data_IF_395538167883
#
_entry.id   IF_395538167883
#
_cell.length_a   1.000
_cell.length_b   1.000
_cell.length_c   1.000
_cell.angle_alpha   90.00
_cell.angle_beta   90.00
_cell.angle_gamma   90.00
#
_symmetry.space_group_name_H-M   'P 1'
#
loop_
_entity.id
_entity.type
_entity.pdbx_description
1 polymer ?
2 non-polymer ?
3 non-polymer ?
4 non-polymer ?
5 water ?
#
# COMPACT_ATOMS: atom_id res chain seq x y z
N UNK A 7 -16.27 16.24 -11.18
CA UNK A 7 -17.45 17.18 -11.06
C UNK A 7 -18.36 16.77 -9.86
N UNK A 8 -18.89 15.54 -9.87
CA UNK A 8 -19.47 14.95 -8.65
C UNK A 8 -18.39 14.19 -7.91
N UNK A 9 -18.52 14.11 -6.59
CA UNK A 9 -17.61 13.32 -5.75
C UNK A 9 -17.86 11.85 -6.01
N UNK A 10 -16.77 11.10 -6.25
CA UNK A 10 -16.91 9.66 -6.50
C UNK A 10 -15.90 8.88 -5.67
N UNK A 11 -16.13 7.58 -5.55
CA UNK A 11 -15.15 6.64 -5.01
C UNK A 11 -14.64 5.75 -6.12
N UNK A 12 -13.33 5.50 -6.14
CA UNK A 12 -12.79 4.52 -7.06
C UNK A 12 -12.19 3.42 -6.19
N UNK A 13 -12.93 2.32 -6.10
CA UNK A 13 -12.47 1.14 -5.40
C UNK A 13 -11.53 0.38 -6.31
N UNK A 14 -10.40 -0.08 -5.79
CA UNK A 14 -9.44 -0.78 -6.61
C UNK A 14 -8.65 -1.80 -5.80
N UNK A 15 -7.97 -2.67 -6.55
CA UNK A 15 -7.15 -3.72 -5.97
C UNK A 15 -6.21 -4.28 -7.02
N UNK A 16 -4.96 -4.50 -6.59
CA UNK A 16 -3.98 -5.24 -7.43
C UNK A 16 -3.83 -6.70 -7.04
N UNK A 17 -3.63 -7.54 -8.06
CA UNK A 17 -3.01 -8.85 -7.84
C UNK A 17 -1.61 -8.69 -8.36
N UNK A 18 -0.65 -9.22 -7.61
CA UNK A 18 0.79 -9.04 -7.92
C UNK A 18 1.51 -10.38 -7.97
N UNK A 19 2.74 -10.30 -8.44
CA UNK A 19 3.62 -11.47 -8.48
C UNK A 19 4.51 -11.63 -7.25
N UNK A 20 4.26 -10.83 -6.23
CA UNK A 20 4.92 -10.94 -4.93
C UNK A 20 4.57 -9.80 -4.03
N UNK A 21 5.12 -9.86 -2.81
CA UNK A 21 4.68 -8.87 -1.81
C UNK A 21 5.54 -7.61 -1.77
N UNK A 22 6.66 -7.57 -2.50
CA UNK A 22 7.48 -6.35 -2.46
C UNK A 22 6.89 -5.33 -3.44
N UNK A 23 6.39 -4.15 -2.94
CA UNK A 23 5.71 -3.23 -3.90
C UNK A 23 6.61 -2.59 -4.94
N UNK A 24 7.93 -2.56 -4.70
CA UNK A 24 8.92 -2.05 -5.64
C UNK A 24 9.54 -3.14 -6.48
N UNK A 25 9.92 -4.25 -5.84
CA UNK A 25 10.78 -5.25 -6.49
C UNK A 25 10.04 -6.44 -7.09
N UNK A 26 8.77 -6.59 -6.74
CA UNK A 26 7.86 -7.51 -7.46
C UNK A 26 7.07 -6.71 -8.46
N UNK A 27 6.46 -7.43 -9.38
CA UNK A 27 5.74 -6.81 -10.51
C UNK A 27 4.27 -7.05 -10.37
N UNK A 28 3.44 -6.07 -10.80
CA UNK A 28 1.97 -6.28 -10.75
C UNK A 28 1.51 -7.31 -11.79
N UNK A 29 0.41 -7.99 -11.52
CA UNK A 29 -0.18 -8.90 -12.50
C UNK A 29 -1.47 -8.36 -13.08
N UNK A 30 -2.33 -7.79 -12.22
CA UNK A 30 -3.70 -7.42 -12.61
C UNK A 30 -4.13 -6.25 -11.75
N UNK A 31 -4.87 -5.35 -12.36
CA UNK A 31 -5.53 -4.25 -11.67
C UNK A 31 -7.01 -4.42 -11.88
N UNK A 32 -7.79 -4.22 -10.80
CA UNK A 32 -9.24 -4.24 -10.89
C UNK A 32 -9.79 -3.02 -10.19
N UNK A 33 -10.83 -2.40 -10.76
CA UNK A 33 -11.46 -1.20 -10.18
C UNK A 33 -12.85 -0.97 -10.62
N UNK A 34 -13.60 -0.23 -9.80
CA UNK A 34 -14.93 0.27 -10.24
C UNK A 34 -15.25 1.55 -9.51
N UNK A 35 -15.96 2.43 -10.19
CA UNK A 35 -16.33 3.73 -9.65
C UNK A 35 -17.74 3.71 -9.13
N UNK A 36 -17.90 4.32 -7.94
CA UNK A 36 -19.22 4.52 -7.34
C UNK A 36 -19.52 5.99 -7.10
N UNK A 37 -20.81 6.31 -6.93
CA UNK A 37 -21.16 7.66 -6.48
C UNK A 37 -20.84 7.80 -4.96
N UNK A 38 -21.18 8.96 -4.39
CA UNK A 38 -20.86 9.24 -2.98
C UNK A 38 -21.59 8.34 -1.97
N UNK A 39 -22.59 7.58 -2.48
CA UNK A 39 -23.45 6.68 -1.71
C UNK A 39 -23.14 5.19 -1.94
N UNK A 40 -22.05 4.94 -2.69
CA UNK A 40 -21.55 3.58 -3.03
C UNK A 40 -22.39 2.81 -4.06
N UNK A 41 -23.24 3.55 -4.78
CA UNK A 41 -23.91 3.00 -5.97
C UNK A 41 -22.95 2.92 -7.13
N UNK A 42 -22.83 1.74 -7.72
CA UNK A 42 -21.94 1.54 -8.89
C UNK A 42 -22.44 2.40 -10.08
N UNK A 43 -21.53 3.24 -10.57
CA UNK A 43 -21.80 4.15 -11.74
C UNK A 43 -20.88 3.86 -12.94
N UNK A 44 -19.75 3.20 -12.69
CA UNK A 44 -18.81 2.82 -13.74
C UNK A 44 -18.93 1.39 -14.19
N UNK A 45 -18.18 1.08 -15.24
CA UNK A 45 -18.02 -0.29 -15.70
C UNK A 45 -16.84 -0.92 -15.00
N UNK A 46 -16.83 -2.28 -14.81
CA UNK A 46 -15.63 -2.90 -14.23
C UNK A 46 -14.42 -2.61 -15.11
N UNK A 47 -13.31 -2.23 -14.46
CA UNK A 47 -12.03 -1.96 -15.13
C UNK A 47 -11.08 -3.03 -14.68
N UNK A 48 -10.75 -3.96 -15.56
CA UNK A 48 -9.89 -5.11 -15.21
C UNK A 48 -8.90 -5.26 -16.30
N UNK A 49 -7.61 -5.23 -15.92
CA UNK A 49 -6.59 -5.45 -16.96
C UNK A 49 -5.29 -5.96 -16.37
N UNK A 50 -4.47 -6.49 -17.26
CA UNK A 50 -3.26 -7.18 -16.89
C UNK A 50 -2.02 -6.41 -17.29
N UNK A 51 -0.94 -6.72 -16.58
CA UNK A 51 0.37 -6.13 -16.85
C UNK A 51 1.34 -7.19 -17.31
N UNK A 52 1.88 -7.00 -18.53
CA UNK A 52 2.92 -7.85 -19.09
C UNK A 52 4.21 -7.69 -18.24
N UNK A 53 4.74 -8.79 -17.61
CA UNK A 53 6.03 -8.68 -16.91
C UNK A 53 7.18 -8.68 -17.91
N UNK A 54 8.14 -7.77 -17.65
CA UNK A 54 9.38 -7.74 -18.45
C UNK A 54 10.22 -9.02 -18.22
N UNK A 55 11.10 -9.34 -19.16
CA UNK A 55 11.85 -10.60 -19.13
C UNK A 55 13.09 -10.61 -18.21
N UNK A 56 13.17 -9.63 -17.29
CA UNK A 56 14.22 -9.58 -16.28
C UNK A 56 13.70 -10.05 -14.90
N UNK A 57 12.55 -10.75 -14.90
CA UNK A 57 11.86 -11.02 -13.65
C UNK A 57 11.21 -12.40 -13.68
N UNK A 58 11.30 -13.09 -12.54
CA UNK A 58 10.49 -14.29 -12.30
C UNK A 58 9.57 -14.04 -11.11
N UNK A 59 8.27 -14.43 -11.26
CA UNK A 59 7.34 -14.20 -10.14
C UNK A 59 7.67 -15.05 -8.91
N UNK A 60 7.27 -14.56 -7.74
CA UNK A 60 7.36 -15.37 -6.53
C UNK A 60 6.36 -16.52 -6.67
N UNK A 61 6.84 -17.80 -6.58
CA UNK A 61 5.90 -18.95 -6.68
C UNK A 61 4.72 -18.87 -5.72
N UNK A 62 4.97 -18.49 -4.45
CA UNK A 62 3.94 -18.31 -3.43
C UNK A 62 2.81 -17.35 -3.83
N UNK A 63 3.17 -16.23 -4.48
CA UNK A 63 2.18 -15.28 -4.96
C UNK A 63 1.24 -15.89 -6.01
N UNK A 64 1.81 -16.64 -6.97
CA UNK A 64 1.03 -17.28 -8.05
C UNK A 64 0.10 -18.35 -7.48
N UNK A 65 0.56 -19.10 -6.47
CA UNK A 65 -0.31 -20.11 -5.83
C UNK A 65 -1.52 -19.49 -5.14
N UNK A 66 -1.37 -18.24 -4.65
CA UNK A 66 -2.46 -17.47 -4.04
C UNK A 66 -3.41 -16.90 -5.11
N UNK A 67 -2.86 -16.22 -6.11
CA UNK A 67 -3.68 -15.46 -7.06
C UNK A 67 -4.29 -16.33 -8.14
N UNK A 68 -3.58 -17.40 -8.50
CA UNK A 68 -3.92 -18.23 -9.67
C UNK A 68 -3.62 -17.59 -11.03
N UNK A 69 -2.91 -16.44 -11.01
CA UNK A 69 -2.55 -15.73 -12.23
C UNK A 69 -1.11 -16.08 -12.53
N UNK A 70 -0.93 -16.82 -13.60
CA UNK A 70 0.40 -17.22 -14.06
C UNK A 70 1.11 -16.07 -14.78
N UNK A 71 2.48 -16.09 -14.81
CA UNK A 71 3.16 -15.10 -15.68
C UNK A 71 2.79 -15.22 -17.17
N UNK A 72 2.50 -16.45 -17.65
CA UNK A 72 2.03 -16.66 -19.04
C UNK A 72 0.75 -15.90 -19.31
N UNK A 73 -0.18 -15.96 -18.34
CA UNK A 73 -1.49 -15.29 -18.50
C UNK A 73 -1.32 -13.77 -18.51
N UNK A 74 -0.60 -13.20 -17.54
CA UNK A 74 -0.37 -11.75 -17.54
C UNK A 74 0.38 -11.29 -18.82
N UNK A 75 1.35 -12.07 -19.28
CA UNK A 75 2.07 -11.72 -20.50
C UNK A 75 1.13 -11.76 -21.73
N UNK A 76 0.28 -12.78 -21.83
CA UNK A 76 -0.57 -12.94 -23.04
C UNK A 76 -1.76 -11.97 -23.05
N UNK A 77 -2.26 -11.63 -21.86
CA UNK A 77 -3.47 -10.78 -21.72
C UNK A 77 -3.14 -9.33 -21.40
N UNK A 78 -1.89 -9.07 -21.04
CA UNK A 78 -1.49 -7.75 -20.57
C UNK A 78 -1.04 -6.79 -21.61
N UNK A 79 -0.87 -5.56 -21.16
CA UNK A 79 -0.12 -4.56 -21.93
C UNK A 79 1.14 -4.31 -21.14
N UNK A 80 2.11 -3.65 -21.76
CA UNK A 80 3.35 -3.33 -21.07
C UNK A 80 3.05 -2.40 -19.88
N UNK A 81 4.01 -2.33 -18.96
CA UNK A 81 3.77 -1.58 -17.71
C UNK A 81 3.53 -0.09 -17.98
N UNK A 82 4.14 0.49 -19.03
CA UNK A 82 3.85 1.87 -19.43
C UNK A 82 2.36 2.07 -19.70
N UNK A 83 1.77 1.13 -20.47
CA UNK A 83 0.36 1.24 -20.83
C UNK A 83 -0.57 0.92 -19.66
N UNK A 84 -0.19 -0.05 -18.82
CA UNK A 84 -0.86 -0.38 -17.57
C UNK A 84 -0.91 0.86 -16.68
N UNK A 85 0.26 1.51 -16.49
CA UNK A 85 0.35 2.74 -15.71
C UNK A 85 -0.54 3.83 -16.27
N UNK A 86 -0.58 3.99 -17.60
CA UNK A 86 -1.46 5.00 -18.23
C UNK A 86 -2.93 4.79 -17.90
N UNK A 87 -3.39 3.54 -17.97
CA UNK A 87 -4.80 3.25 -17.69
C UNK A 87 -5.13 3.56 -16.23
N UNK A 88 -4.25 3.17 -15.30
CA UNK A 88 -4.46 3.43 -13.88
C UNK A 88 -4.41 4.93 -13.61
N UNK A 89 -3.40 5.63 -14.17
CA UNK A 89 -3.28 7.08 -13.97
C UNK A 89 -4.54 7.84 -14.46
N UNK A 90 -5.10 7.43 -15.60
CA UNK A 90 -6.35 8.02 -16.14
C UNK A 90 -7.51 7.90 -15.14
N UNK A 91 -7.67 6.72 -14.52
CA UNK A 91 -8.74 6.46 -13.56
C UNK A 91 -8.54 7.26 -12.28
N UNK A 92 -7.30 7.28 -11.79
CA UNK A 92 -6.95 7.93 -10.52
C UNK A 92 -6.98 9.45 -10.55
N UNK A 93 -6.86 10.03 -11.72
CA UNK A 93 -6.75 11.50 -11.81
C UNK A 93 -8.05 12.18 -12.27
N UNK A 94 -9.16 11.42 -12.39
CA UNK A 94 -10.50 12.01 -12.54
C UNK A 94 -10.71 12.92 -11.30
N UNK A 95 -11.07 14.22 -11.50
CA UNK A 95 -11.28 15.10 -10.34
C UNK A 95 -12.32 14.59 -9.37
N UNK A 96 -12.08 14.93 -8.09
CA UNK A 96 -12.98 14.64 -6.95
C UNK A 96 -13.18 13.13 -6.70
N UNK A 97 -12.11 12.38 -6.96
CA UNK A 97 -12.05 10.94 -6.70
C UNK A 97 -11.43 10.64 -5.36
N UNK A 98 -12.13 9.85 -4.54
CA UNK A 98 -11.54 9.19 -3.39
C UNK A 98 -11.11 7.80 -3.84
N UNK A 99 -9.79 7.59 -3.93
CA UNK A 99 -9.19 6.31 -4.34
C UNK A 99 -9.03 5.48 -3.08
N UNK A 100 -9.65 4.31 -3.07
CA UNK A 100 -9.60 3.47 -1.85
C UNK A 100 -9.61 2.00 -2.19
N UNK A 101 -9.22 1.20 -1.21
CA UNK A 101 -9.24 -0.25 -1.33
C UNK A 101 -9.25 -0.85 0.06
N UNK A 102 -8.59 -2.00 0.15
CA UNK A 102 -8.54 -2.75 1.40
C UNK A 102 -7.10 -3.15 1.59
N UNK A 103 -6.45 -2.45 2.52
CA UNK A 103 -4.96 -2.47 2.72
C UNK A 103 -4.18 -1.69 1.64
N UNK A 104 -4.85 -0.78 0.95
CA UNK A 104 -4.15 0.02 -0.08
C UNK A 104 -3.12 0.96 0.52
N UNK A 105 -3.35 1.52 1.72
CA UNK A 105 -2.34 2.51 2.24
C UNK A 105 -0.94 1.86 2.36
N UNK A 106 -0.89 0.64 2.89
CA UNK A 106 0.37 -0.06 3.10
C UNK A 106 0.85 -0.76 1.82
N UNK A 107 -0.09 -1.31 1.04
CA UNK A 107 0.28 -2.15 -0.11
C UNK A 107 -0.04 -1.54 -1.47
N UNK A 108 -1.30 -1.50 -1.87
CA UNK A 108 -1.63 -1.10 -3.26
C UNK A 108 -1.13 0.28 -3.61
N UNK A 109 -1.21 1.24 -2.67
CA UNK A 109 -0.74 2.59 -2.96
C UNK A 109 0.77 2.64 -3.18
N UNK A 110 1.51 1.74 -2.50
CA UNK A 110 2.95 1.57 -2.71
C UNK A 110 3.23 0.98 -4.08
N UNK A 111 2.40 0.01 -4.50
CA UNK A 111 2.50 -0.54 -5.87
C UNK A 111 2.28 0.61 -6.88
N UNK A 112 1.22 1.40 -6.69
CA UNK A 112 0.92 2.53 -7.58
C UNK A 112 2.10 3.51 -7.66
N UNK A 113 2.61 3.91 -6.49
CA UNK A 113 3.75 4.85 -6.44
C UNK A 113 4.91 4.32 -7.26
N UNK A 114 5.20 3.03 -7.12
CA UNK A 114 6.34 2.39 -7.84
C UNK A 114 6.10 2.23 -9.34
N UNK A 115 4.89 1.86 -9.75
CA UNK A 115 4.53 1.80 -11.18
C UNK A 115 4.67 3.21 -11.80
N UNK A 116 4.19 4.23 -11.08
CA UNK A 116 4.28 5.60 -11.59
C UNK A 116 5.74 6.05 -11.69
N UNK A 117 6.50 5.81 -10.63
CA UNK A 117 7.94 6.09 -10.57
C UNK A 117 8.70 5.48 -11.75
N UNK A 118 8.49 4.17 -11.98
CA UNK A 118 9.18 3.45 -13.10
C UNK A 118 8.78 3.94 -14.48
N UNK A 119 7.55 4.47 -14.59
CA UNK A 119 7.01 4.81 -15.93
C UNK A 119 6.78 6.27 -16.19
N UNK A 120 7.52 7.10 -15.43
CA UNK A 120 7.65 8.57 -15.68
C UNK A 120 6.37 9.38 -15.37
N UNK A 121 5.55 8.84 -14.49
CA UNK A 121 4.44 9.60 -13.86
C UNK A 121 4.89 10.15 -12.53
N UNK A 122 4.28 11.27 -12.12
CA UNK A 122 4.42 11.75 -10.76
C UNK A 122 3.92 10.65 -9.79
N UNK A 123 4.79 10.19 -8.85
CA UNK A 123 4.33 9.14 -7.92
C UNK A 123 3.29 9.53 -6.88
N UNK A 124 3.08 10.84 -6.70
CA UNK A 124 2.32 11.38 -5.54
C UNK A 124 1.09 12.20 -5.87
N UNK A 125 1.16 12.96 -6.97
CA UNK A 125 0.14 14.00 -7.29
C UNK A 125 -1.29 13.45 -7.41
N UNK A 126 -1.44 12.23 -7.93
CA UNK A 126 -2.74 11.57 -8.15
C UNK A 126 -3.67 11.56 -6.92
N UNK A 127 -3.04 11.47 -5.72
CA UNK A 127 -3.74 11.30 -4.44
C UNK A 127 -4.46 12.55 -3.98
N UNK A 128 -3.93 13.73 -4.35
CA UNK A 128 -4.43 15.01 -3.78
C UNK A 128 -4.84 16.08 -4.78
N UNK A 129 -4.32 16.02 -6.02
CA UNK A 129 -4.67 17.06 -7.03
C UNK A 129 -6.14 16.95 -7.41
N UNK A 130 -6.75 18.07 -7.84
CA UNK A 130 -8.15 18.13 -8.32
C UNK A 130 -9.17 17.62 -7.26
N UNK A 131 -8.98 17.95 -5.97
CA UNK A 131 -9.86 17.54 -4.85
C UNK A 131 -9.83 16.02 -4.57
N UNK A 132 -8.78 15.31 -5.02
CA UNK A 132 -8.72 13.87 -4.77
C UNK A 132 -8.31 13.56 -3.35
N UNK A 133 -8.55 12.30 -2.95
CA UNK A 133 -8.18 11.83 -1.62
C UNK A 133 -7.97 10.34 -1.70
N UNK A 134 -7.51 9.79 -0.58
CA UNK A 134 -7.44 8.34 -0.44
C UNK A 134 -8.11 7.94 0.86
N UNK A 135 -8.49 6.67 0.90
CA UNK A 135 -9.01 6.05 2.09
C UNK A 135 -8.68 4.57 2.02
N UNK A 136 -8.95 3.84 3.10
CA UNK A 136 -8.58 2.43 3.19
C UNK A 136 -9.51 1.79 4.18
N UNK A 137 -10.26 0.79 3.71
CA UNK A 137 -11.25 0.12 4.56
C UNK A 137 -10.65 -0.78 5.62
N UNK A 138 -9.36 -1.13 5.51
CA UNK A 138 -8.76 -2.02 6.52
C UNK A 138 -8.75 -1.35 7.87
N UNK A 139 -8.24 -0.13 7.97
CA UNK A 139 -8.20 0.49 9.33
C UNK A 139 -9.58 0.94 9.76
N UNK A 140 -10.53 1.12 8.83
CA UNK A 140 -11.95 1.33 9.18
C UNK A 140 -12.48 0.10 9.93
N UNK A 141 -12.23 -1.10 9.40
CA UNK A 141 -12.67 -2.32 10.07
C UNK A 141 -11.99 -2.48 11.42
N UNK A 142 -10.69 -2.21 11.45
CA UNK A 142 -9.96 -2.27 12.73
C UNK A 142 -10.50 -1.30 13.75
N UNK A 143 -10.80 -0.08 13.32
CA UNK A 143 -11.42 0.95 14.21
C UNK A 143 -12.77 0.52 14.74
N UNK A 144 -13.62 -0.08 13.90
CA UNK A 144 -14.92 -0.58 14.37
C UNK A 144 -14.72 -1.65 15.41
N UNK A 145 -13.87 -2.66 15.12
CA UNK A 145 -13.62 -3.73 16.10
C UNK A 145 -13.21 -3.18 17.48
N UNK A 146 -12.30 -2.22 17.46
CA UNK A 146 -11.73 -1.69 18.69
C UNK A 146 -12.73 -0.76 19.40
N UNK A 147 -13.39 0.13 18.64
CA UNK A 147 -14.09 1.27 19.24
C UNK A 147 -15.58 1.17 19.21
N UNK A 148 -16.13 0.48 18.20
CA UNK A 148 -17.61 0.41 18.01
C UNK A 148 -17.99 -0.97 17.44
N UNK A 149 -17.71 -2.09 18.20
CA UNK A 149 -17.89 -3.43 17.61
C UNK A 149 -19.34 -3.90 17.41
N UNK A 150 -20.28 -3.18 18.01
CA UNK A 150 -21.71 -3.57 17.93
C UNK A 150 -22.25 -3.79 16.49
N UNK A 151 -22.88 -4.94 16.28
CA UNK A 151 -23.58 -5.16 15.05
C UNK A 151 -22.82 -5.84 13.95
N UNK A 152 -21.50 -5.98 14.11
CA UNK A 152 -20.65 -6.70 13.12
C UNK A 152 -20.13 -7.97 13.79
N UNK A 153 -20.06 -9.05 12.99
CA UNK A 153 -19.43 -10.29 13.43
C UNK A 153 -17.94 -10.22 13.20
N UNK A 154 -17.20 -10.48 14.27
CA UNK A 154 -15.73 -10.37 14.27
C UNK A 154 -15.09 -11.76 14.35
N UNK A 155 -14.67 -12.32 13.20
CA UNK A 155 -14.12 -13.67 13.22
C UNK A 155 -12.71 -13.71 13.85
N UNK A 156 -12.43 -14.85 14.46
CA UNK A 156 -11.08 -15.15 14.96
C UNK A 156 -10.37 -15.98 13.95
N UNK A 157 -9.06 -15.70 13.81
CA UNK A 157 -8.22 -16.60 13.02
C UNK A 157 -7.80 -17.86 13.82
N UNK A 158 -7.01 -18.72 13.18
CA UNK A 158 -6.54 -19.97 13.76
C UNK A 158 -5.70 -19.83 15.04
N UNK A 159 -5.22 -18.60 15.29
CA UNK A 159 -4.43 -18.32 16.48
C UNK A 159 -5.28 -17.76 17.64
N UNK A 160 -6.55 -17.49 17.38
CA UNK A 160 -7.47 -16.96 18.40
C UNK A 160 -7.44 -15.47 18.53
N UNK A 161 -6.94 -14.82 17.48
CA UNK A 161 -6.85 -13.38 17.40
C UNK A 161 -7.90 -12.88 16.41
N UNK A 162 -8.39 -11.63 16.59
CA UNK A 162 -9.39 -11.14 15.59
C UNK A 162 -8.73 -11.01 14.23
N UNK A 163 -9.45 -11.47 13.21
CA UNK A 163 -8.95 -11.46 11.83
C UNK A 163 -9.53 -10.27 11.07
N UNK A 164 -8.67 -9.62 10.30
CA UNK A 164 -9.11 -8.51 9.38
C UNK A 164 -8.85 -8.84 7.93
N UNK A 165 -8.65 -10.13 7.64
CA UNK A 165 -8.56 -10.59 6.24
C UNK A 165 -9.92 -10.35 5.62
N UNK A 166 -9.90 -9.72 4.43
CA UNK A 166 -11.17 -9.40 3.76
C UNK A 166 -12.11 -10.61 3.63
N UNK A 167 -11.56 -11.75 3.19
CA UNK A 167 -12.31 -13.02 3.00
C UNK A 167 -12.94 -13.55 4.30
N UNK A 168 -12.29 -13.29 5.44
CA UNK A 168 -12.84 -13.71 6.73
C UNK A 168 -13.97 -12.81 7.16
N UNK A 169 -13.81 -11.50 6.95
CA UNK A 169 -14.87 -10.54 7.34
C UNK A 169 -16.12 -10.67 6.48
N UNK A 170 -15.94 -10.92 5.18
CA UNK A 170 -17.10 -11.11 4.30
C UNK A 170 -17.89 -12.36 4.69
N UNK A 171 -17.19 -13.51 4.82
CA UNK A 171 -17.82 -14.79 5.21
C UNK A 171 -18.56 -14.66 6.55
N UNK A 172 -17.91 -14.03 7.54
CA UNK A 172 -18.48 -13.87 8.88
C UNK A 172 -19.74 -12.99 8.92
N UNK A 173 -19.89 -12.12 7.91
CA UNK A 173 -21.01 -11.18 7.85
C UNK A 173 -22.00 -11.41 6.70
N UNK A 174 -21.90 -12.58 6.06
CA UNK A 174 -22.87 -13.03 5.04
C UNK A 174 -22.79 -12.34 3.68
N UNK A 175 -21.64 -11.71 3.42
CA UNK A 175 -21.33 -11.06 2.14
C UNK A 175 -20.75 -12.09 1.17
N UNK A 176 -21.40 -12.22 -0.01
CA UNK A 176 -20.95 -13.05 -1.14
C UNK A 176 -19.55 -12.60 -1.62
N UNK A 177 -18.62 -13.56 -1.67
CA UNK A 177 -17.18 -13.36 -1.94
C UNK A 177 -16.57 -14.73 -2.38
N UNK A 178 -16.62 -15.14 -3.66
CA UNK A 178 -17.23 -14.48 -4.85
C UNK A 178 -18.75 -14.76 -4.92
N UNK A 182 -14.32 -14.34 -9.21
CA UNK A 182 -13.92 -13.72 -10.45
C UNK A 182 -12.94 -12.53 -10.20
N UNK A 183 -12.50 -11.88 -11.29
CA UNK A 183 -11.55 -10.75 -11.24
C UNK A 183 -12.00 -9.58 -10.33
N UNK A 184 -13.31 -9.31 -10.33
CA UNK A 184 -13.88 -8.20 -9.57
C UNK A 184 -14.27 -8.51 -8.11
N UNK A 185 -14.10 -9.77 -7.67
CA UNK A 185 -14.64 -10.24 -6.38
C UNK A 185 -14.14 -9.42 -5.18
N UNK A 186 -12.83 -9.11 -5.14
CA UNK A 186 -12.24 -8.34 -4.04
C UNK A 186 -12.70 -6.89 -4.00
N UNK A 187 -12.80 -6.26 -5.19
CA UNK A 187 -13.33 -4.91 -5.29
C UNK A 187 -14.80 -4.87 -4.80
N UNK A 188 -15.64 -5.79 -5.29
CA UNK A 188 -17.04 -5.82 -4.81
C UNK A 188 -17.14 -6.10 -3.31
N UNK A 189 -16.30 -6.99 -2.79
CA UNK A 189 -16.21 -7.26 -1.33
C UNK A 189 -15.86 -6.00 -0.54
N UNK A 190 -14.96 -5.15 -1.08
CA UNK A 190 -14.53 -3.92 -0.43
C UNK A 190 -15.71 -2.91 -0.38
N UNK A 191 -16.46 -2.80 -1.49
CA UNK A 191 -17.69 -1.97 -1.50
C UNK A 191 -18.68 -2.47 -0.42
N UNK A 192 -18.84 -3.79 -0.35
CA UNK A 192 -19.74 -4.38 0.65
C UNK A 192 -19.30 -4.03 2.07
N UNK A 193 -17.99 -4.00 2.36
CA UNK A 193 -17.45 -3.58 3.68
C UNK A 193 -17.79 -2.16 3.99
N UNK A 194 -17.64 -1.26 3.01
CA UNK A 194 -17.95 0.14 3.19
C UNK A 194 -19.43 0.30 3.53
N UNK A 195 -20.31 -0.39 2.78
CA UNK A 195 -21.76 -0.31 3.07
C UNK A 195 -22.07 -0.87 4.44
N UNK A 196 -21.37 -1.96 4.84
CA UNK A 196 -21.58 -2.60 6.15
C UNK A 196 -21.32 -1.60 7.28
N UNK A 197 -20.17 -0.94 7.26
CA UNK A 197 -19.81 0.02 8.31
C UNK A 197 -20.71 1.25 8.26
N UNK A 198 -21.00 1.77 7.06
CA UNK A 198 -21.88 2.93 6.91
C UNK A 198 -23.26 2.66 7.54
N UNK A 199 -23.77 1.44 7.35
CA UNK A 199 -25.09 1.04 7.87
C UNK A 199 -25.03 0.84 9.40
N UNK A 200 -24.03 0.08 9.84
CA UNK A 200 -24.03 -0.46 11.21
C UNK A 200 -23.36 0.48 12.21
N UNK A 201 -22.41 1.30 11.75
CA UNK A 201 -21.78 2.32 12.61
C UNK A 201 -21.76 3.67 11.89
N UNK A 202 -22.96 4.27 11.69
CA UNK A 202 -23.04 5.44 10.80
C UNK A 202 -22.19 6.63 11.24
N UNK A 203 -22.20 6.96 12.53
CA UNK A 203 -21.44 8.16 12.98
C UNK A 203 -19.95 7.91 12.94
N UNK A 204 -19.52 6.70 13.34
CA UNK A 204 -18.09 6.37 13.20
C UNK A 204 -17.63 6.41 11.73
N UNK A 205 -18.47 5.87 10.84
CA UNK A 205 -18.13 5.89 9.40
C UNK A 205 -17.91 7.32 8.92
N UNK A 206 -18.86 8.22 9.24
CA UNK A 206 -18.76 9.64 8.87
C UNK A 206 -17.48 10.26 9.43
N UNK A 207 -17.22 9.99 10.72
CA UNK A 207 -16.07 10.54 11.41
C UNK A 207 -14.78 10.11 10.68
N UNK A 208 -14.66 8.81 10.42
CA UNK A 208 -13.45 8.27 9.79
C UNK A 208 -13.27 8.82 8.36
N UNK A 209 -14.38 8.90 7.62
CA UNK A 209 -14.30 9.44 6.28
C UNK A 209 -13.81 10.88 6.30
N UNK A 210 -14.43 11.74 7.12
CA UNK A 210 -14.06 13.16 7.20
C UNK A 210 -12.58 13.29 7.60
N UNK A 211 -12.15 12.45 8.55
CA UNK A 211 -10.78 12.51 9.09
C UNK A 211 -9.71 11.84 8.22
N UNK A 212 -10.08 11.39 7.01
CA UNK A 212 -9.06 11.01 6.01
C UNK A 212 -8.19 12.25 5.63
N UNK A 213 -8.75 13.44 5.84
CA UNK A 213 -8.16 14.72 5.49
C UNK A 213 -7.13 15.11 6.54
N UNK A 214 -5.92 15.42 6.07
CA UNK A 214 -4.80 15.74 6.98
C UNK A 214 -5.05 16.97 7.88
N UNK A 215 -5.81 17.96 7.40
CA UNK A 215 -6.14 19.15 8.27
C UNK A 215 -7.09 18.83 9.40
N UNK A 216 -8.08 17.96 9.15
CA UNK A 216 -8.94 17.45 10.24
C UNK A 216 -8.09 16.69 11.27
N UNK A 217 -7.15 15.88 10.80
CA UNK A 217 -6.22 15.16 11.69
C UNK A 217 -5.32 16.13 12.49
N UNK A 218 -4.75 17.14 11.83
CA UNK A 218 -3.93 18.15 12.54
C UNK A 218 -4.65 18.89 13.66
N UNK A 219 -5.97 19.09 13.50
CA UNK A 219 -6.82 19.73 14.55
C UNK A 219 -6.87 18.92 15.86
N UNK A 220 -6.64 17.61 15.76
CA UNK A 220 -6.59 16.71 16.93
C UNK A 220 -5.30 16.78 17.71
N UNK A 221 -4.23 17.29 17.09
CA UNK A 221 -2.87 17.16 17.62
C UNK A 221 -2.47 18.43 18.39
N UNK A 222 -2.28 18.24 19.71
CA UNK A 222 -1.86 19.30 20.63
C UNK A 222 -0.55 18.87 21.30
N UNK A 223 0.55 19.21 20.65
CA UNK A 223 1.92 18.87 21.09
C UNK A 223 2.27 19.59 22.43
N UNK A 224 2.07 20.94 22.58
CA UNK A 224 2.37 21.58 23.90
C UNK A 224 1.67 20.93 25.10
N UNK A 225 0.42 20.50 24.92
CA UNK A 225 -0.37 19.86 26.01
C UNK A 225 -0.14 18.36 26.10
N UNK A 226 0.58 17.79 25.12
CA UNK A 226 0.71 16.33 24.91
C UNK A 226 -0.69 15.69 25.03
N UNK A 227 -1.68 16.25 24.31
CA UNK A 227 -3.08 15.83 24.46
C UNK A 227 -3.23 14.38 24.00
N UNK A 228 -3.74 13.49 24.90
CA UNK A 228 -3.87 12.09 24.50
C UNK A 228 -4.96 11.87 23.44
N UNK A 229 -4.68 10.92 22.57
CA UNK A 229 -5.61 10.51 21.53
C UNK A 229 -5.72 9.02 21.50
N UNK A 230 -6.86 8.52 20.99
CA UNK A 230 -6.94 7.11 20.55
C UNK A 230 -6.26 6.99 19.18
N UNK A 231 -5.50 5.92 19.01
CA UNK A 231 -4.90 5.62 17.72
C UNK A 231 -5.10 4.14 17.47
N UNK A 232 -5.65 3.84 16.28
CA UNK A 232 -5.84 2.45 15.86
C UNK A 232 -4.86 2.23 14.74
N UNK A 233 -3.98 1.24 14.90
CA UNK A 233 -2.90 0.98 13.96
C UNK A 233 -2.58 -0.49 13.99
N UNK A 234 -2.40 -1.07 12.81
CA UNK A 234 -1.87 -2.47 12.70
C UNK A 234 -0.59 -2.75 13.49
N UNK A 235 0.29 -1.76 13.63
CA UNK A 235 1.54 -1.87 14.40
C UNK A 235 1.34 -2.23 15.89
N UNK A 236 0.17 -1.89 16.44
CA UNK A 236 -0.14 -2.15 17.86
C UNK A 236 -0.47 -3.62 18.13
N UNK A 237 -1.03 -4.30 17.13
CA UNK A 237 -1.23 -5.76 17.24
C UNK A 237 -2.65 -6.13 17.56
N UNK A 238 -3.10 -7.20 16.91
CA UNK A 238 -4.45 -7.71 17.08
C UNK A 238 -4.79 -8.12 18.54
N UNK A 239 -3.77 -8.51 19.31
CA UNK A 239 -3.93 -8.94 20.73
C UNK A 239 -4.52 -7.83 21.62
N UNK A 240 -4.35 -6.56 21.20
CA UNK A 240 -4.94 -5.40 21.91
C UNK A 240 -5.88 -4.65 20.95
N UNK A 241 -6.49 -5.37 19.99
CA UNK A 241 -7.38 -4.75 19.00
C UNK A 241 -6.75 -3.59 18.24
N UNK A 242 -5.43 -3.67 18.00
CA UNK A 242 -4.69 -2.65 17.24
C UNK A 242 -4.80 -1.23 17.81
N UNK A 243 -5.04 -1.12 19.11
CA UNK A 243 -5.42 0.18 19.72
C UNK A 243 -4.57 0.54 20.91
N UNK A 244 -4.26 1.82 21.00
CA UNK A 244 -3.72 2.40 22.22
C UNK A 244 -4.12 3.86 22.40
N UNK A 245 -3.82 4.38 23.60
CA UNK A 245 -3.79 5.82 23.81
C UNK A 245 -2.37 6.32 23.56
N UNK A 246 -2.28 7.38 22.76
CA UNK A 246 -0.98 7.95 22.36
C UNK A 246 -0.94 9.42 22.70
N UNK A 247 0.28 9.95 22.81
CA UNK A 247 0.46 11.40 22.99
C UNK A 247 1.49 11.95 22.02
N UNK A 248 1.21 13.12 21.38
CA UNK A 248 2.22 13.72 20.47
C UNK A 248 3.32 14.42 21.26
N UNK A 249 4.55 14.11 20.89
CA UNK A 249 5.75 14.71 21.52
C UNK A 249 6.39 15.84 20.71
N UNK A 250 6.42 15.69 19.38
CA UNK A 250 7.09 16.57 18.42
C UNK A 250 6.70 16.17 17.01
N UNK A 251 7.04 17.01 16.06
CA UNK A 251 6.94 16.71 14.64
C UNK A 251 8.30 16.31 14.10
N UNK A 252 8.28 15.44 13.07
CA UNK A 252 9.51 14.91 12.44
C UNK A 252 10.37 16.06 11.91
N UNK A 253 11.72 16.05 12.20
CA UNK A 253 12.68 17.06 11.67
C UNK A 253 12.73 17.26 10.14
N UNK A 254 12.48 16.19 9.37
CA UNK A 254 12.53 16.20 7.89
C UNK A 254 11.17 15.97 7.19
N UNK A 255 10.45 14.91 7.60
CA UNK A 255 9.14 14.55 7.02
C UNK A 255 8.05 15.48 7.55
N UNK A 256 7.60 16.36 6.67
CA UNK A 256 6.58 17.39 6.93
C UNK A 256 5.23 16.82 7.42
N UNK A 257 4.90 15.62 6.94
CA UNK A 257 3.65 14.90 7.26
C UNK A 257 3.70 13.95 8.49
N UNK A 258 4.86 13.82 9.14
CA UNK A 258 5.04 12.84 10.23
C UNK A 258 5.12 13.46 11.62
N UNK A 259 4.22 13.01 12.50
CA UNK A 259 4.22 13.38 13.92
C UNK A 259 4.77 12.23 14.78
N UNK A 260 5.57 12.60 15.79
CA UNK A 260 6.19 11.63 16.69
C UNK A 260 5.31 11.46 17.92
N UNK A 261 4.75 10.25 18.02
CA UNK A 261 3.88 9.83 19.10
C UNK A 261 4.56 8.91 20.06
N UNK A 262 4.15 9.00 21.31
CA UNK A 262 4.50 8.01 22.34
C UNK A 262 3.27 7.13 22.57
N UNK A 263 3.49 5.81 22.59
CA UNK A 263 2.47 4.87 23.02
C UNK A 263 2.44 4.88 24.54
N UNK A 264 1.38 5.45 25.10
CA UNK A 264 1.22 5.60 26.57
C UNK A 264 1.08 4.26 27.32
N UNK A 265 0.69 3.20 26.60
CA UNK A 265 0.62 1.85 27.18
C UNK A 265 1.99 1.18 27.33
N UNK A 266 3.02 1.74 26.70
CA UNK A 266 4.36 1.15 26.70
C UNK A 266 5.14 1.41 27.99
N UNK A 267 6.42 1.08 27.92
CA UNK A 267 7.40 1.35 28.95
C UNK A 267 8.25 2.52 28.50
N UNK A 268 8.05 3.66 29.17
CA UNK A 268 8.73 4.92 28.82
C UNK A 268 10.10 5.08 29.50
N UNK A 269 10.48 4.13 30.38
CA UNK A 269 11.82 4.12 31.06
C UNK A 269 13.02 4.30 30.08
N UNK A 270 13.14 3.52 28.94
CA UNK A 270 14.31 3.76 28.05
C UNK A 270 14.31 5.17 27.43
N UNK A 271 13.12 5.71 27.14
CA UNK A 271 12.95 7.06 26.62
C UNK A 271 13.37 8.17 27.60
N UNK A 272 13.13 7.96 28.90
CA UNK A 272 13.51 8.88 29.98
C UNK A 272 15.00 8.81 30.36
N UNK A 273 15.54 7.58 30.39
CA UNK A 273 16.88 7.25 30.92
C UNK A 273 18.01 7.36 29.88
N UNK A 274 17.80 6.82 28.67
CA UNK A 274 18.85 6.75 27.62
C UNK A 274 18.98 8.05 26.80
N UNK A 275 20.19 8.27 26.24
CA UNK A 275 20.59 9.52 25.54
C UNK A 275 19.93 9.73 24.16
N UNK A 295 11.98 -1.95 24.82
CA UNK A 295 11.39 -1.40 23.61
C UNK A 295 11.06 0.07 23.75
N UNK A 296 11.42 0.84 22.71
CA UNK A 296 11.16 2.28 22.64
C UNK A 296 9.69 2.46 22.19
N UNK A 297 8.80 2.99 23.08
CA UNK A 297 7.37 3.11 22.72
C UNK A 297 7.10 4.42 21.95
N UNK A 298 7.75 4.55 20.80
CA UNK A 298 7.73 5.73 19.94
C UNK A 298 7.38 5.28 18.52
N UNK A 299 6.44 6.00 17.89
CA UNK A 299 6.07 5.76 16.49
C UNK A 299 5.79 7.04 15.70
N UNK A 300 5.96 6.95 14.39
CA UNK A 300 5.56 7.99 13.46
C UNK A 300 4.14 7.76 13.03
N UNK A 301 3.37 8.84 13.04
CA UNK A 301 2.00 8.88 12.52
C UNK A 301 2.07 9.83 11.33
N UNK A 302 1.74 9.30 10.16
CA UNK A 302 1.85 10.00 8.90
C UNK A 302 0.47 10.50 8.56
N UNK A 303 0.28 11.81 8.69
CA UNK A 303 -1.05 12.43 8.55
C UNK A 303 -1.64 12.39 7.13
N UNK A 304 -0.80 12.13 6.12
CA UNK A 304 -1.23 11.88 4.73
C UNK A 304 -1.57 10.39 4.42
N UNK A 305 -1.43 9.51 5.42
CA UNK A 305 -1.62 8.04 5.27
C UNK A 305 -2.91 7.52 5.95
N UNK A 306 -3.94 8.37 6.01
CA UNK A 306 -5.24 8.03 6.66
C UNK A 306 -5.12 7.33 8.03
N UNK A 307 -4.29 7.89 8.96
CA UNK A 307 -4.22 7.19 10.25
C UNK A 307 -5.52 7.39 11.03
N UNK A 308 -5.90 6.38 11.82
CA UNK A 308 -7.09 6.48 12.67
C UNK A 308 -6.68 7.16 13.96
N UNK A 309 -7.24 8.36 14.16
CA UNK A 309 -7.01 9.17 15.36
C UNK A 309 -8.31 9.77 15.80
N UNK A 310 -8.51 9.76 17.11
CA UNK A 310 -9.70 10.39 17.70
C UNK A 310 -9.45 10.83 19.11
N UNK A 311 -10.32 11.72 19.60
CA UNK A 311 -10.24 12.14 21.04
C UNK A 311 -10.20 10.93 21.96
N UNK A 312 -9.51 11.07 23.09
CA UNK A 312 -9.24 9.96 24.01
C UNK A 312 -10.49 9.16 24.44
N UNK A 313 -11.59 9.86 24.71
CA UNK A 313 -12.83 9.23 25.23
C UNK A 313 -13.58 8.42 24.16
N UNK A 314 -13.07 8.42 22.92
CA UNK A 314 -13.66 7.59 21.85
C UNK A 314 -13.50 6.09 22.20
N UNK A 315 -12.41 5.75 22.92
CA UNK A 315 -12.26 4.41 23.48
C UNK A 315 -13.00 4.41 24.80
N UNK A 316 -14.15 3.74 24.77
CA UNK A 316 -15.05 3.65 25.93
C UNK A 316 -14.47 2.70 26.98
N UNK A 317 -14.77 2.92 28.29
CA UNK A 317 -14.23 2.03 29.35
C UNK A 317 -14.44 0.53 29.09
N UNK A 318 -15.64 0.14 28.63
CA UNK A 318 -15.97 -1.28 28.34
C UNK A 318 -15.04 -1.86 27.25
N UNK A 319 -14.67 -1.01 26.30
CA UNK A 319 -13.81 -1.47 25.20
C UNK A 319 -12.34 -1.50 25.60
N UNK A 320 -11.89 -0.49 26.37
CA UNK A 320 -10.56 -0.54 26.98
C UNK A 320 -10.36 -1.84 27.79
N UNK A 321 -11.37 -2.21 28.59
CA UNK A 321 -11.34 -3.47 29.34
C UNK A 321 -11.28 -4.70 28.46
N UNK A 322 -12.17 -4.73 27.45
CA UNK A 322 -12.21 -5.82 26.46
C UNK A 322 -10.84 -6.04 25.77
N UNK A 323 -10.17 -4.93 25.43
CA UNK A 323 -8.89 -4.96 24.74
C UNK A 323 -7.65 -5.06 25.66
N UNK A 324 -7.91 -5.03 26.97
CA UNK A 324 -6.86 -5.15 28.01
C UNK A 324 -6.02 -3.90 28.20
N UNK A 325 -6.51 -2.75 27.71
CA UNK A 325 -5.79 -1.45 27.73
C UNK A 325 -5.96 -0.83 29.10
N UNK A 326 -4.83 -0.52 29.74
CA UNK A 326 -4.77 -0.06 31.12
C UNK A 326 -4.73 1.47 31.18
N UNK A 327 -5.88 2.08 31.49
CA UNK A 327 -6.06 3.55 31.57
C UNK A 327 -5.08 4.19 32.57
N UNK A 328 -5.00 3.60 33.77
CA UNK A 328 -4.13 4.17 34.82
C UNK A 328 -2.65 4.17 34.42
N UNK A 329 -2.17 3.09 33.80
CA UNK A 329 -0.79 3.03 33.29
C UNK A 329 -0.54 4.15 32.26
N UNK A 330 -1.45 4.30 31.30
CA UNK A 330 -1.40 5.36 30.28
C UNK A 330 -1.36 6.75 30.90
N UNK A 331 -2.27 7.02 31.84
CA UNK A 331 -2.32 8.34 32.54
C UNK A 331 -1.06 8.62 33.37
N UNK A 332 -0.53 7.59 34.06
CA UNK A 332 0.74 7.73 34.81
C UNK A 332 1.91 8.08 33.90
N UNK A 333 2.00 7.41 32.73
CA UNK A 333 3.03 7.73 31.73
C UNK A 333 2.87 9.15 31.20
N UNK A 334 1.63 9.54 30.90
CA UNK A 334 1.31 10.89 30.41
C UNK A 334 1.77 11.97 31.41
N UNK A 335 1.45 11.77 32.70
CA UNK A 335 1.86 12.69 33.80
C UNK A 335 3.38 12.87 33.85
N UNK A 336 4.14 11.75 33.81
CA UNK A 336 5.63 11.75 33.77
C UNK A 336 6.14 12.52 32.54
N UNK A 337 5.61 12.21 31.35
CA UNK A 337 6.05 12.84 30.08
C UNK A 337 5.86 14.36 30.10
N UNK A 338 4.69 14.81 30.59
CA UNK A 338 4.38 16.25 30.79
C UNK A 338 5.34 16.95 31.77
N UNK A 339 5.75 16.24 32.81
CA UNK A 339 6.72 16.76 33.84
C UNK A 339 8.19 16.71 33.37
N UNK A 340 8.45 16.01 32.26
CA UNK A 340 9.77 15.89 31.65
C UNK A 340 9.80 16.31 30.14
N UNK A 341 9.50 17.62 29.80
CA UNK A 341 9.44 18.01 28.36
C UNK A 341 10.78 17.93 27.55
N UNK A 342 11.91 17.64 28.22
CA UNK A 342 13.20 17.29 27.54
C UNK A 342 13.17 16.05 26.60
N UNK A 343 12.16 15.18 26.79
CA UNK A 343 11.88 13.99 25.96
C UNK A 343 11.64 14.36 24.46
N UNK A 344 11.00 15.52 24.23
CA UNK A 344 10.67 16.06 22.87
C UNK A 344 11.90 16.27 21.99
N UNK A 345 12.95 16.83 22.61
CA UNK A 345 14.25 17.10 21.99
C UNK A 345 14.96 15.80 21.61
N UNK A 346 14.95 14.81 22.53
CA UNK A 346 15.51 13.44 22.33
C UNK A 346 15.01 12.76 21.05
N UNK A 347 13.68 12.78 20.84
CA UNK A 347 13.07 12.28 19.58
C UNK A 347 12.61 13.43 18.70
N UNK A 361 23.60 -0.49 -7.12
CA UNK A 361 22.30 -0.50 -6.43
C UNK A 361 21.13 -0.40 -7.40
N UNK A 362 20.02 -1.03 -7.02
CA UNK A 362 18.84 -1.20 -7.87
C UNK A 362 17.93 0.05 -7.89
N UNK A 363 17.90 0.73 -9.05
CA UNK A 363 17.09 1.95 -9.23
C UNK A 363 15.59 1.68 -8.93
N UNK A 364 15.12 0.45 -9.17
CA UNK A 364 13.74 0.06 -8.81
C UNK A 364 13.46 0.22 -7.31
N UNK A 365 14.51 0.16 -6.48
CA UNK A 365 14.38 0.24 -5.02
C UNK A 365 14.55 1.65 -4.46
N UNK A 366 14.66 2.65 -5.36
CA UNK A 366 15.17 3.99 -5.00
C UNK A 366 14.13 5.12 -5.05
N UNK A 367 12.84 4.78 -5.05
CA UNK A 367 11.78 5.83 -5.02
C UNK A 367 12.00 6.87 -3.90
N UNK A 368 12.32 6.38 -2.69
CA UNK A 368 12.42 7.24 -1.50
C UNK A 368 13.81 7.84 -1.26
N UNK A 369 14.72 7.67 -2.24
CA UNK A 369 16.02 8.37 -2.24
C UNK A 369 15.91 9.91 -2.33
N UNK A 370 14.70 10.40 -2.62
CA UNK A 370 14.36 11.82 -2.58
C UNK A 370 13.32 12.20 -3.59
N UNK A 371 12.74 13.37 -3.35
CA UNK A 371 11.89 14.03 -4.34
C UNK A 371 12.79 14.58 -5.46
N UNK A 372 12.28 14.48 -6.69
CA UNK A 372 12.91 15.07 -7.86
C UNK A 372 12.71 16.59 -7.84
N UNK A 373 13.68 17.32 -8.42
CA UNK A 373 13.57 18.78 -8.68
C UNK A 373 12.46 19.09 -9.68
N UNK A 374 12.02 20.35 -9.71
CA UNK A 374 11.03 20.86 -10.70
C UNK A 374 11.48 20.67 -12.15
N UNK A 375 12.76 20.95 -12.43
CA UNK A 375 13.39 20.76 -13.75
C UNK A 375 13.39 19.28 -14.16
N UNK A 376 13.82 18.40 -13.26
CA UNK A 376 13.82 16.92 -13.48
C UNK A 376 12.42 16.36 -13.72
N UNK A 377 11.43 16.78 -12.92
CA UNK A 377 9.99 16.45 -13.10
C UNK A 377 9.45 16.92 -14.47
N UNK A 378 9.84 18.14 -14.86
CA UNK A 378 9.50 18.70 -16.18
C UNK A 378 10.13 17.90 -17.34
N UNK A 379 11.40 17.49 -17.17
CA UNK A 379 12.12 16.64 -18.12
C UNK A 379 11.47 15.24 -18.25
N UNK A 380 11.10 14.65 -17.11
CA UNK A 380 10.45 13.33 -17.07
C UNK A 380 9.05 13.36 -17.71
N UNK A 381 8.35 14.49 -17.59
CA UNK A 381 7.05 14.72 -18.26
C UNK A 381 7.23 14.69 -19.79
N UNK A 382 8.31 15.29 -20.29
CA UNK A 382 8.67 15.21 -21.73
C UNK A 382 8.90 13.75 -22.14
N UNK A 383 9.66 12.97 -21.37
CA UNK A 383 9.81 11.51 -21.63
C UNK A 383 8.44 10.85 -21.76
N UNK A 384 7.58 11.10 -20.76
CA UNK A 384 6.24 10.52 -20.71
C UNK A 384 5.40 10.85 -21.96
N UNK A 385 5.47 12.11 -22.39
CA UNK A 385 4.55 12.65 -23.42
C UNK A 385 5.10 12.58 -24.85
N UNK A 386 6.41 12.30 -24.99
CA UNK A 386 7.07 11.94 -26.26
C UNK A 386 6.62 10.52 -26.67
N UNK A 387 6.33 10.34 -27.98
CA UNK A 387 6.08 8.97 -28.58
C UNK A 387 7.25 7.99 -28.28
N UNK A 388 6.98 6.69 -28.04
CA UNK A 388 8.16 5.81 -27.71
C UNK A 388 9.18 5.65 -28.88
N UNK A 389 8.70 5.85 -30.11
CA UNK A 389 9.50 5.85 -31.36
C UNK A 389 10.40 7.10 -31.52
N UNK A 390 9.98 8.24 -30.94
CA UNK A 390 10.81 9.47 -30.87
C UNK A 390 11.75 9.54 -29.64
N UNK A 391 11.62 8.60 -28.69
CA UNK A 391 12.54 8.52 -27.50
C UNK A 391 14.06 8.32 -27.76
N UNK A 392 14.51 7.39 -28.70
CA UNK A 392 15.97 7.28 -29.00
C UNK A 392 16.66 8.59 -29.38
N UNK A 393 15.96 9.42 -30.17
CA UNK A 393 16.43 10.74 -30.63
C UNK A 393 16.28 11.87 -29.59
N UNK A 394 15.56 11.62 -28.48
CA UNK A 394 15.30 12.64 -27.45
C UNK A 394 16.58 12.96 -26.65
N UNK A 395 17.05 14.20 -26.87
CA UNK A 395 18.12 14.82 -26.12
C UNK A 395 17.48 15.71 -25.07
N UNK A 396 17.79 15.40 -23.81
CA UNK A 396 17.22 16.03 -22.61
C UNK A 396 18.14 15.75 -21.41
N UNK A 397 18.26 16.76 -20.55
CA UNK A 397 19.11 16.73 -19.37
C UNK A 397 18.28 16.43 -18.14
N UNK A 398 18.85 15.52 -17.36
CA UNK A 398 18.45 15.19 -16.01
C UNK A 398 19.66 15.41 -15.12
N UNK A 399 19.40 15.85 -13.89
CA UNK A 399 20.49 15.96 -12.88
C UNK A 399 20.43 14.78 -11.90
N UNK A 400 19.22 14.39 -11.43
CA UNK A 400 19.03 13.26 -10.50
C UNK A 400 19.57 12.00 -11.17
N UNK A 401 20.47 11.35 -10.43
CA UNK A 401 21.28 10.22 -10.90
C UNK A 401 20.47 8.94 -11.17
N UNK A 402 19.25 8.85 -10.61
CA UNK A 402 18.35 7.72 -10.86
C UNK A 402 17.79 7.71 -12.29
N UNK A 403 17.67 8.88 -12.91
CA UNK A 403 16.83 9.02 -14.13
C UNK A 403 17.46 8.30 -15.37
N UNK A 404 18.78 8.35 -15.56
CA UNK A 404 19.47 7.60 -16.64
C UNK A 404 19.07 6.11 -16.62
N UNK A 405 19.14 5.51 -15.43
CA UNK A 405 18.84 4.09 -15.23
C UNK A 405 17.32 3.83 -15.37
N UNK A 406 16.50 4.72 -14.80
CA UNK A 406 15.05 4.64 -14.95
C UNK A 406 14.66 4.65 -16.43
N UNK A 407 15.27 5.57 -17.20
CA UNK A 407 14.98 5.71 -18.62
C UNK A 407 15.42 4.49 -19.43
N UNK A 408 16.64 3.99 -19.16
CA UNK A 408 17.09 2.79 -19.86
C UNK A 408 16.15 1.59 -19.58
N UNK A 409 15.84 1.34 -18.29
CA UNK A 409 14.94 0.25 -17.92
C UNK A 409 13.56 0.43 -18.55
N UNK A 410 13.07 1.67 -18.56
CA UNK A 410 11.76 1.97 -19.14
C UNK A 410 11.72 1.59 -20.61
N UNK A 411 12.74 1.99 -21.36
CA UNK A 411 12.81 1.69 -22.77
C UNK A 411 13.04 0.21 -23.02
N UNK A 412 13.99 -0.43 -22.30
CA UNK A 412 14.28 -1.85 -22.55
C UNK A 412 13.12 -2.78 -22.14
N UNK A 413 12.43 -2.46 -21.04
CA UNK A 413 11.32 -3.30 -20.56
C UNK A 413 10.09 -3.14 -21.41
N UNK A 414 9.75 -1.88 -21.77
CA UNK A 414 8.48 -1.58 -22.45
C UNK A 414 8.58 -1.60 -23.96
N UNK A 415 9.73 -1.16 -24.48
CA UNK A 415 9.90 -0.91 -25.93
C UNK A 415 11.19 -1.58 -26.46
N UNK A 416 11.34 -2.93 -26.25
CA UNK A 416 12.64 -3.59 -26.62
C UNK A 416 12.97 -3.52 -28.10
N UNK A 417 11.95 -3.43 -28.96
CA UNK A 417 12.12 -3.19 -30.40
C UNK A 417 12.83 -1.90 -30.81
N UNK A 418 12.93 -0.94 -29.87
CA UNK A 418 13.55 0.38 -30.11
C UNK A 418 15.02 0.44 -29.68
N UNK A 419 15.51 -0.63 -29.05
CA UNK A 419 16.92 -0.69 -28.60
C UNK A 419 17.87 -0.92 -29.75
N UNK A 420 18.97 -0.17 -29.74
CA UNK A 420 20.08 -0.42 -30.66
C UNK A 420 20.94 -1.57 -30.10
N UNK A 421 21.96 -1.98 -30.86
CA UNK A 421 22.75 -3.14 -30.48
C UNK A 421 23.45 -3.01 -29.13
N UNK A 422 24.12 -1.86 -28.88
CA UNK A 422 24.77 -1.59 -27.57
C UNK A 422 23.75 -1.65 -26.42
N UNK A 423 22.57 -1.07 -26.64
CA UNK A 423 21.47 -1.12 -25.64
C UNK A 423 21.01 -2.56 -25.41
N UNK A 424 20.88 -3.35 -26.49
CA UNK A 424 20.53 -4.79 -26.40
C UNK A 424 21.54 -5.56 -25.56
N UNK A 425 22.84 -5.24 -25.72
CA UNK A 425 23.92 -5.87 -24.95
C UNK A 425 23.89 -5.44 -23.49
N UNK A 426 23.56 -4.15 -23.24
CA UNK A 426 23.35 -3.64 -21.87
C UNK A 426 22.20 -4.41 -21.19
N UNK A 427 21.10 -4.61 -21.93
CA UNK A 427 19.94 -5.38 -21.40
C UNK A 427 20.29 -6.83 -21.10
N UNK A 428 21.04 -7.50 -22.00
CA UNK A 428 21.52 -8.88 -21.79
C UNK A 428 22.34 -9.01 -20.50
N UNK A 429 23.22 -8.03 -20.25
CA UNK A 429 24.05 -7.94 -19.00
C UNK A 429 23.18 -7.76 -17.74
N UNK A 430 22.19 -6.87 -17.84
CA UNK A 430 21.20 -6.64 -16.78
C UNK A 430 20.51 -7.94 -16.41
N UNK A 431 20.02 -8.69 -17.42
CA UNK A 431 19.30 -9.97 -17.18
C UNK A 431 20.22 -10.99 -16.48
N UNK A 432 21.48 -11.08 -16.94
CA UNK A 432 22.54 -11.93 -16.33
C UNK A 432 22.74 -11.61 -14.84
N UNK A 433 22.77 -10.31 -14.50
CA UNK A 433 23.02 -9.83 -13.10
C UNK A 433 21.82 -10.09 -12.17
N UNK A 434 20.61 -10.25 -12.76
CA UNK A 434 19.42 -10.72 -12.02
C UNK A 434 19.47 -12.24 -11.86
N UNK A 435 19.63 -12.95 -12.97
CA UNK A 435 19.59 -14.39 -13.04
C UNK A 435 20.98 -14.97 -12.70
N UNK A 436 21.41 -14.69 -11.46
CA UNK A 436 22.69 -15.18 -10.88
C UNK A 436 22.61 -16.69 -10.66
N UNK A 437 23.77 -17.42 -10.62
CA UNK A 437 23.74 -18.85 -10.24
C UNK A 437 22.93 -19.16 -8.95
N UNK A 438 23.10 -18.33 -7.91
CA UNK A 438 22.36 -18.51 -6.65
C UNK A 438 20.85 -18.34 -6.83
N UNK A 439 20.46 -17.32 -7.59
CA UNK A 439 19.04 -17.07 -7.83
C UNK A 439 18.34 -18.22 -8.61
N UNK A 440 18.95 -18.66 -9.70
CA UNK A 440 18.34 -19.67 -10.57
C UNK A 440 18.22 -21.03 -9.87
N UNK A 441 19.28 -21.41 -9.13
CA UNK A 441 19.26 -22.64 -8.35
C UNK A 441 18.15 -22.60 -7.28
N UNK A 442 18.07 -21.46 -6.59
CA UNK A 442 17.08 -21.22 -5.54
C UNK A 442 15.66 -21.32 -6.07
N UNK A 443 15.43 -20.78 -7.28
CA UNK A 443 14.11 -20.80 -7.89
C UNK A 443 13.66 -22.24 -8.22
N UNK A 444 14.53 -22.99 -8.91
CA UNK A 444 14.33 -24.41 -9.18
C UNK A 444 14.08 -25.21 -7.90
N UNK A 445 14.90 -24.96 -6.86
CA UNK A 445 14.75 -25.62 -5.54
C UNK A 445 13.37 -25.37 -4.91
N UNK A 446 12.91 -24.10 -4.96
CA UNK A 446 11.62 -23.70 -4.42
C UNK A 446 10.46 -24.40 -5.14
N UNK A 447 10.51 -24.43 -6.48
CA UNK A 447 9.48 -25.11 -7.27
C UNK A 447 9.40 -26.60 -6.96
N UNK A 448 10.57 -27.25 -6.88
CA UNK A 448 10.68 -28.69 -6.58
C UNK A 448 10.20 -28.99 -5.15
N UNK A 449 10.44 -28.08 -4.22
CA UNK A 449 9.94 -28.25 -2.85
C UNK A 449 8.42 -28.10 -2.78
N UNK A 450 7.88 -27.08 -3.47
CA UNK A 450 6.44 -26.79 -3.44
C UNK A 450 5.62 -27.86 -4.14
N UNK A 451 6.16 -28.44 -5.22
CA UNK A 451 5.41 -29.50 -5.94
C UNK A 451 5.29 -30.79 -5.10
N UNK A 452 6.28 -31.02 -4.24
CA UNK A 452 6.23 -32.12 -3.26
C UNK A 452 5.30 -31.77 -2.12
N UNK A 453 5.43 -30.56 -1.58
CA UNK A 453 4.61 -30.05 -0.46
C UNK A 453 3.12 -30.10 -0.79
N UNK A 454 2.77 -29.61 -1.99
CA UNK A 454 1.39 -29.48 -2.47
C UNK A 454 0.99 -30.56 -3.49
N UNK A 455 1.65 -31.72 -3.41
CA UNK A 455 1.45 -32.87 -4.33
C UNK A 455 -0.02 -33.28 -4.51
N UNK A 456 -0.78 -33.19 -3.42
CA UNK A 456 -2.22 -33.56 -3.36
C UNK A 456 -3.20 -32.43 -3.78
N UNK A 457 -2.67 -31.22 -4.05
CA UNK A 457 -3.45 -30.07 -4.48
C UNK A 457 -3.24 -29.94 -6.00
N UNK A 458 -4.21 -30.44 -6.77
CA UNK A 458 -4.07 -30.54 -8.24
C UNK A 458 -3.97 -29.18 -8.94
N UNK A 459 -4.68 -28.17 -8.41
CA UNK A 459 -4.63 -26.80 -8.95
C UNK A 459 -3.26 -26.17 -8.71
N UNK A 460 -2.69 -26.37 -7.51
CA UNK A 460 -1.33 -25.87 -7.20
C UNK A 460 -0.26 -26.57 -8.05
N UNK A 461 -0.39 -27.89 -8.21
CA UNK A 461 0.55 -28.68 -9.05
C UNK A 461 0.59 -28.11 -10.49
N UNK A 462 -0.59 -27.86 -11.07
CA UNK A 462 -0.71 -27.26 -12.40
C UNK A 462 -0.09 -25.86 -12.46
N UNK A 463 -0.33 -25.03 -11.44
CA UNK A 463 0.32 -23.69 -11.34
C UNK A 463 1.84 -23.79 -11.25
N UNK A 464 2.35 -24.76 -10.46
CA UNK A 464 3.80 -24.99 -10.35
C UNK A 464 4.45 -25.45 -11.65
N UNK A 465 3.74 -26.31 -12.41
CA UNK A 465 4.11 -26.71 -13.79
C UNK A 465 4.32 -25.47 -14.66
N UNK A 466 3.31 -24.58 -14.63
CA UNK A 466 3.30 -23.28 -15.35
C UNK A 466 4.51 -22.42 -14.99
N UNK A 467 4.77 -22.32 -13.68
CA UNK A 467 5.91 -21.54 -13.19
C UNK A 467 7.25 -22.11 -13.68
N UNK A 468 7.41 -23.45 -13.69
CA UNK A 468 8.60 -24.10 -14.25
C UNK A 468 8.75 -23.81 -15.74
N UNK A 469 7.65 -23.96 -16.48
CA UNK A 469 7.58 -23.70 -17.92
C UNK A 469 8.06 -22.27 -18.24
N UNK A 470 7.54 -21.30 -17.48
CA UNK A 470 7.91 -19.90 -17.69
C UNK A 470 9.39 -19.65 -17.36
N UNK A 471 9.87 -20.19 -16.22
CA UNK A 471 11.25 -20.03 -15.79
C UNK A 471 12.22 -20.65 -16.80
N UNK A 472 11.90 -21.86 -17.29
CA UNK A 472 12.64 -22.54 -18.39
C UNK A 472 12.80 -21.67 -19.62
N UNK A 473 11.72 -20.97 -20.02
CA UNK A 473 11.71 -20.05 -21.18
C UNK A 473 12.62 -18.82 -20.91
N UNK A 474 12.41 -18.17 -19.75
CA UNK A 474 13.03 -16.87 -19.41
C UNK A 474 14.49 -17.05 -18.99
#
# INVERSE_FOLDING_TARGET
MMNDGKQQSTFLFHDYETFGTHPALDRPAQFAAIRTDSEFNVIGEPEVFYCKPADDYLPQPGAVLITGITPQEARAKGENEAAFAARIHSLFTVPKTCILGYNNVRFDDEVTRNIFYRNFYDPYAWSWQHDNSRWDLLDVMRACYALRPEGINWPENDDGLPSFRLEHLTKANGIEHSNAHDAMADVYATIAMAKLVKTRQPRLFDYLFTHRNKHKLMALIDVPQMKPLVHVSGMFGAWRGNTSWVAPLAWHPENRNAVIMVDLAGDISPLLELDSDTLRERLYTAKTDLGDNAAVPVKLVHINKCPVLAQANTLRPEDADRLGINRQHCLDNLKILRENPQVREKVVAIFAEAEPFTPSDNVDAQLYNGFFSDADRAAMKIVLETEPRNLPALDITFVDKRIEKLLFNYRARNFPGTLDYAEQQRWLEHRRQVFTPEFLQGYADELQMLVQQYADDKEKVALLKALWQYADEIVEHHHHHH
#
